data_IF_982780259553
#
_entry.id   IF_982780259553
#
_cell.length_a   1.000
_cell.length_b   1.000
_cell.length_c   1.000
_cell.angle_alpha   90.00
_cell.angle_beta   90.00
_cell.angle_gamma   90.00
#
_symmetry.space_group_name_H-M   'P 1'
#
loop_
_entity.id
_entity.type
_entity.pdbx_description
1 polymer ?
#
# COMPACT_ATOMS: atom_id res chain seq x y z
N UNK A 1 -15.95 -21.10 1.49
CA UNK A 1 -15.06 -20.89 0.38
C UNK A 1 -13.90 -20.24 0.69
N UNK A 2 -13.10 -20.77 0.45
CA UNK A 2 -11.21 -20.40 0.21
C UNK A 2 -11.43 -19.68 -0.64
N UNK A 3 -10.81 -18.44 -0.78
CA UNK A 3 -9.80 -17.41 -1.71
C UNK A 3 -8.57 -17.92 -2.36
N UNK A 4 -8.53 -18.45 -3.39
CA UNK A 4 -7.13 -18.47 -3.47
C UNK A 4 -6.23 -17.65 -4.23
N UNK A 5 -5.50 -16.62 -4.14
CA UNK A 5 -4.50 -15.90 -5.42
C UNK A 5 -3.77 -17.42 -5.98
N UNK A 6 -3.74 -17.44 -7.50
CA UNK A 6 -2.39 -17.81 -7.58
C UNK A 6 -1.21 -16.75 -7.19
N UNK A 7 -0.19 -17.42 -6.68
CA UNK A 7 1.13 -17.47 -6.01
C UNK A 7 1.86 -16.83 -6.99
N UNK A 8 2.14 -17.10 -7.93
CA UNK A 8 3.03 -16.39 -9.32
C UNK A 8 2.49 -15.09 -10.05
N UNK A 9 1.19 -15.05 -9.84
CA UNK A 9 0.83 -13.91 -10.40
C UNK A 9 0.97 -12.81 -9.06
N UNK A 10 0.53 -13.24 -8.13
CA UNK A 10 1.05 -12.26 -6.71
C UNK A 10 2.19 -11.81 -7.04
N UNK A 11 3.21 -12.47 -7.02
CA UNK A 11 4.40 -12.39 -7.73
C UNK A 11 4.41 -11.38 -8.38
N UNK A 12 4.55 -11.46 -9.61
CA UNK A 12 4.84 -10.86 -10.58
C UNK A 12 3.89 -9.20 -10.29
N UNK A 13 3.37 -9.26 -10.19
CA UNK A 13 2.29 -7.92 -9.90
C UNK A 13 2.87 -6.91 -8.95
N UNK A 14 3.66 -7.72 -8.14
CA UNK A 14 3.65 -7.15 -6.56
C UNK A 14 5.38 -6.47 -7.73
N UNK A 15 6.06 -7.09 -7.70
CA UNK A 15 7.55 -6.64 -7.89
C UNK A 15 7.48 -5.34 -9.38
N UNK A 16 6.63 -5.72 -9.96
CA UNK A 16 6.20 -4.57 -11.15
C UNK A 16 5.75 -3.59 -10.68
N UNK A 17 5.01 -3.50 -9.84
CA UNK A 17 3.45 -2.07 -9.38
C UNK A 17 4.65 -0.78 -8.15
N UNK A 18 5.49 -1.97 -7.38
CA UNK A 18 5.77 -1.58 -6.06
C UNK A 18 7.31 -1.47 -5.91
N UNK A 19 7.86 -1.65 -7.30
CA UNK A 19 9.61 -1.41 -6.97
C UNK A 19 9.65 -0.19 -6.47
N UNK A 20 9.32 0.86 -7.20
CA UNK A 20 9.02 2.34 -6.46
C UNK A 20 7.89 2.87 -6.07
N UNK A 21 7.86 3.11 -4.59
CA UNK A 21 6.91 3.98 -4.19
C UNK A 21 7.45 5.65 -3.58
N UNK A 22 6.22 6.53 -4.05
CA UNK A 22 6.64 8.08 -3.40
C UNK A 22 5.08 8.36 -2.54
N UNK A 23 5.31 7.99 -0.98
CA UNK A 23 4.45 8.57 -0.09
C UNK A 23 4.46 9.91 0.51
N UNK A 24 3.25 10.71 -0.01
CA UNK A 24 3.46 12.56 0.16
C UNK A 24 2.22 12.77 1.51
N UNK A 25 2.62 13.33 2.57
CA UNK A 25 1.56 13.60 3.17
C UNK A 25 0.77 14.54 2.74
N UNK A 26 -0.67 14.17 3.41
CA UNK A 26 -1.75 15.23 2.93
C UNK A 26 -2.14 16.12 4.64
N UNK A 27 -2.65 16.78 4.13
CA UNK A 27 -3.63 17.14 5.29
C UNK A 27 -4.75 17.63 4.54
N UNK A 28 -6.23 17.92 4.67
CA UNK A 28 -7.01 17.85 4.53
C UNK A 28 -8.47 19.15 5.03
N UNK A 29 -8.52 20.18 4.26
CA UNK A 29 -9.11 21.16 5.26
C UNK A 29 -11.19 21.72 3.96
N UNK A 30 -11.65 22.13 4.99
CA UNK A 30 -13.00 22.70 4.47
C UNK A 30 -14.09 22.55 3.55
N UNK A 31 -15.18 22.77 3.32
CA UNK A 31 -15.84 21.96 2.40
C UNK A 31 -15.87 23.25 1.23
N UNK A 32 -15.47 23.13 0.01
CA UNK A 32 -15.45 21.53 -0.59
C UNK A 32 -13.97 21.01 0.14
N UNK A 33 -13.52 19.98 -0.22
CA UNK A 33 -11.96 19.52 0.26
C UNK A 33 -11.03 20.30 -0.45
N UNK A 34 -10.13 20.74 0.02
CA UNK A 34 -9.11 21.68 -0.01
C UNK A 34 -7.77 20.57 0.42
N UNK A 35 -6.86 20.34 0.05
CA UNK A 35 -5.73 19.66 0.10
C UNK A 35 -4.38 20.01 0.25
N UNK A 36 -3.75 20.31 1.02
CA UNK A 36 -2.18 20.83 1.25
C UNK A 36 -1.23 19.41 1.40
N UNK A 37 0.02 19.47 0.34
CA UNK A 37 0.73 18.83 0.51
C UNK A 37 1.82 18.99 0.68
N UNK A 38 2.90 17.82 1.92
CA UNK A 38 3.65 18.31 2.29
C UNK A 38 4.99 18.00 1.74
N UNK A 39 5.88 18.92 1.87
CA UNK A 39 7.42 18.81 0.86
C UNK A 39 8.46 17.64 1.58
N UNK A 40 7.95 17.10 2.67
CA UNK A 40 8.84 15.94 3.34
C UNK A 40 8.47 14.65 2.83
N UNK A 41 8.57 13.95 1.65
CA UNK A 41 8.07 12.88 0.90
C UNK A 41 8.68 12.03 1.55
N UNK A 42 8.45 10.24 1.64
CA UNK A 42 9.04 9.19 1.85
C UNK A 42 8.99 8.19 0.72
N UNK A 43 10.53 7.94 0.35
CA UNK A 43 10.81 7.28 -1.19
C UNK A 43 10.89 5.75 -0.80
N UNK A 44 10.20 4.86 -1.06
CA UNK A 44 10.72 3.07 -1.12
C UNK A 44 11.32 2.63 -2.20
N UNK A 45 12.04 2.12 -2.47
CA UNK A 45 12.68 1.61 -3.59
C UNK A 45 13.40 0.00 -3.14
N UNK A 46 13.00 -0.86 -3.86
CA UNK A 46 13.81 -1.91 -3.70
C UNK A 46 13.00 -3.28 -3.19
N UNK A 47 10.97 -3.68 -3.47
CA UNK A 47 10.69 -4.58 -3.08
C UNK A 47 10.24 -5.91 -3.39
N UNK A 48 10.51 -6.66 -2.86
CA UNK A 48 10.25 -7.87 -3.04
C UNK A 48 8.62 -8.99 -2.44
N UNK A 49 8.77 -10.03 -3.11
CA UNK A 49 7.35 -10.37 -2.70
C UNK A 49 7.54 -11.22 -1.70
N UNK A 50 9.02 -11.75 -1.03
CA UNK A 50 9.75 -12.38 0.24
C UNK A 50 9.38 -11.51 1.16
N UNK A 51 9.79 -10.16 0.93
CA UNK A 51 9.46 -9.16 2.03
C UNK A 51 7.51 -8.65 2.39
N UNK A 52 6.90 -9.10 1.41
CA UNK A 52 6.02 -9.08 1.49
C UNK A 52 5.18 -10.14 2.24
N UNK A 53 5.09 -11.26 2.18
CA UNK A 53 5.17 -12.60 2.98
C UNK A 53 5.51 -12.72 4.28
N UNK A 54 6.69 -12.08 4.40
CA UNK A 54 7.39 -12.02 5.56
C UNK A 54 6.25 -11.17 6.57
N UNK A 55 6.07 -9.77 6.31
CA UNK A 55 5.33 -9.22 7.04
C UNK A 55 3.54 -9.48 6.99
N UNK A 56 3.06 -9.92 6.38
CA UNK A 56 1.99 -10.65 6.42
C UNK A 56 2.12 -12.31 6.81
N UNK A 57 2.99 -12.70 7.34
CA UNK A 57 2.82 -13.72 8.01
C UNK A 57 2.76 -13.00 9.56
N UNK A 58 4.05 -12.23 9.38
CA UNK A 58 4.25 -11.46 11.44
C UNK A 58 3.02 -10.62 11.58
N UNK A 59 1.92 -10.54 10.64
CA UNK A 59 0.75 -9.54 10.78
C UNK A 59 0.99 -8.08 10.37
N UNK A 60 1.71 -7.77 10.19
CA UNK A 60 2.43 -6.12 9.65
C UNK A 60 1.34 -5.52 8.35
N UNK A 61 1.48 -6.42 7.44
CA UNK A 61 0.21 -6.60 6.19
C UNK A 61 -0.85 -7.37 6.16
N UNK A 62 -1.96 -6.83 6.35
CA UNK A 62 -3.42 -7.80 6.13
C UNK A 62 -3.76 -7.47 5.03
N UNK A 63 -5.10 -8.69 4.75
CA UNK A 63 -5.99 -8.24 4.09
C UNK A 63 -7.26 -7.98 4.12
N UNK A 64 -7.91 -6.04 3.74
CA UNK A 64 -8.68 -5.86 3.98
C UNK A 64 -10.19 -6.10 3.04
N UNK A 65 -11.03 -7.33 3.30
CA UNK A 65 -12.18 -7.47 2.17
C UNK A 65 -12.51 -6.47 1.44
N UNK A 66 -12.48 -5.15 2.42
CA UNK A 66 -12.93 -3.59 1.73
C UNK A 66 -14.59 -4.07 0.57
N UNK A 67 -15.30 -4.84 1.55
CA UNK A 67 -17.10 -4.80 1.03
C UNK A 67 -17.44 -3.46 0.94
N UNK A 68 -17.68 -3.29 -0.40
CA UNK A 68 -18.69 -2.18 -0.53
C UNK A 68 -20.03 -2.36 -1.66
N UNK A 69 -21.29 -1.70 -0.72
CA UNK A 69 -22.00 -1.54 -1.87
C UNK A 69 -22.91 -0.44 -2.74
N UNK A 70 -22.53 -0.46 -3.84
CA UNK A 70 -23.04 0.88 -4.47
C UNK A 70 -23.99 0.22 -5.37
N UNK A 71 -25.56 0.91 -5.28
CA UNK A 71 -26.60 0.68 -6.45
C UNK A 71 -27.04 -0.70 -5.98
N UNK A 72 -27.11 -1.65 -5.23
CA UNK A 72 -27.99 -2.75 -4.93
C UNK A 72 -26.68 -3.82 -5.62
N UNK A 73 -25.53 -3.50 -6.02
CA UNK A 73 -24.63 -4.49 -6.50
C UNK A 73 -23.78 -4.04 -5.30
N UNK A 74 -22.65 -5.75 -4.81
CA UNK A 74 -21.48 -5.55 -3.69
C UNK A 74 -20.11 -5.87 -4.90
N UNK A 75 -19.29 -4.68 -4.51
CA UNK A 75 -18.36 -4.41 -5.13
C UNK A 75 -17.67 -5.16 -3.63
N UNK A 76 -17.00 -6.26 -4.45
CA UNK A 76 -15.33 -6.95 -3.79
C UNK A 76 -14.29 -5.97 -3.74
N UNK A 77 -13.01 -5.37 -2.84
CA UNK A 77 -12.31 -4.66 -3.07
C UNK A 77 -11.53 -5.21 -2.18
N UNK A 78 -10.54 -6.52 -2.63
CA UNK A 78 -9.98 -7.36 -1.79
C UNK A 78 -8.77 -6.32 -2.16
N UNK A 79 -8.05 -5.80 -1.07
CA UNK A 79 -6.86 -4.97 -0.71
C UNK A 79 -6.03 -5.28 0.32
N UNK A 80 -4.44 -5.94 -0.02
CA UNK A 80 -3.59 -5.92 0.87
C UNK A 80 -2.84 -4.33 1.99
N UNK A 81 -3.16 -4.14 3.01
CA UNK A 81 -2.73 -3.06 3.71
C UNK A 81 -1.59 -2.99 4.71
N UNK A 82 -0.83 -1.92 4.90
CA UNK A 82 0.52 -1.82 6.18
C UNK A 82 0.05 -0.74 6.93
N UNK A 83 0.57 -0.54 7.80
CA UNK A 83 0.74 0.60 8.82
C UNK A 83 1.91 1.46 8.03
N UNK A 84 1.62 2.52 7.73
CA UNK A 84 2.46 3.20 7.82
C UNK A 84 4.15 3.12 8.70
N UNK A 85 4.00 2.74 9.41
CA UNK A 85 5.05 2.79 10.40
C UNK A 85 6.25 1.27 9.82
N UNK A 86 5.55 0.69 9.32
CA UNK A 86 5.85 -0.92 8.80
C UNK A 86 6.33 -1.11 7.12
N UNK A 87 5.83 0.63 6.35
CA UNK A 87 6.48 0.72 5.78
C UNK A 87 7.75 0.50 5.26
N UNK A 88 9.05 0.99 5.99
CA UNK A 88 10.76 0.68 5.74
C UNK A 88 11.12 -0.84 5.26
N UNK A 89 9.91 -1.86 6.14
CA UNK A 89 10.19 -3.14 6.73
C UNK A 89 9.47 -3.59 4.89
N UNK A 90 8.72 -3.21 3.80
CA UNK A 90 8.86 -3.25 2.60
C UNK A 90 10.06 -3.42 1.40
N UNK A 91 10.97 -2.63 1.81
CA UNK A 91 11.46 -1.87 0.75
C UNK A 91 12.69 -1.76 1.43
N UNK A 92 14.25 -1.88 0.34
CA UNK A 92 15.28 -2.30 0.75
C UNK A 92 15.87 -1.02 0.88
N UNK A 93 15.62 0.20 0.20
CA UNK A 93 15.90 1.85 0.58
C UNK A 93 15.00 2.43 1.06
N UNK A 94 14.67 3.28 2.34
CA UNK A 94 13.35 3.67 2.76
C UNK A 94 14.06 4.58 3.51
N UNK A 95 13.84 6.04 2.41
CA UNK A 95 14.19 7.22 3.05
C UNK A 95 13.30 8.95 2.67
N UNK A 96 13.45 9.46 3.64
CA UNK A 96 12.89 11.02 3.29
C UNK A 96 13.64 11.75 2.51
N UNK A 97 12.43 12.78 1.60
CA UNK A 97 13.30 13.21 1.28
C UNK A 97 12.41 14.87 1.06
N UNK A 98 13.30 15.80 1.06
CA UNK A 98 12.63 17.11 0.48
C UNK A 98 12.39 17.60 -0.43
N UNK A 99 11.54 17.78 -0.89
CA UNK A 99 11.42 18.45 -1.90
C UNK A 99 11.29 20.10 -2.33
N UNK A 100 12.12 20.82 -2.77
CA UNK A 100 13.10 22.17 -2.87
C UNK A 100 11.95 22.68 -3.67
#
# INVERSE_FOLDING_TARGET
MAAGWDFANLLNHWNRKHAKAAYVPSESTGKPKQYRFGDRVKLGTGTDFFKFMRLAHSGQVYLDPAVKIEGGKQKKRNQFRVNHSDLPNLYDDFQSVSLI
#
